data_IF_271143489775
#
_entry.id   IF_271143489775
#
_cell.length_a   1.000
_cell.length_b   1.000
_cell.length_c   1.000
_cell.angle_alpha   90.00
_cell.angle_beta   90.00
_cell.angle_gamma   90.00
#
_symmetry.space_group_name_H-M   'P 1'
#
loop_
_entity.id
_entity.type
_entity.pdbx_description
1 polymer ?
#
# COMPACT_ATOMS: atom_id res chain seq x y z
N UNK A 1 28.00 3.75 -35.99
CA UNK A 1 27.07 4.83 -35.29
C UNK A 1 25.81 4.14 -34.84
N UNK A 2 26.01 2.66 -35.03
CA UNK A 2 24.35 2.08 -34.37
C UNK A 2 24.87 1.57 -33.16
N UNK A 3 26.16 1.28 -32.91
CA UNK A 3 26.35 0.78 -31.64
C UNK A 3 26.09 1.22 -29.92
N UNK A 4 26.37 2.68 -30.37
CA UNK A 4 26.29 3.66 -29.28
C UNK A 4 24.81 4.12 -29.00
N UNK A 5 23.99 3.82 -29.75
CA UNK A 5 22.29 4.06 -29.68
C UNK A 5 21.78 3.10 -28.63
N UNK A 6 21.90 2.02 -29.09
CA UNK A 6 21.81 0.95 -28.49
C UNK A 6 22.55 0.14 -27.13
N UNK A 7 23.75 0.79 -26.58
CA UNK A 7 24.56 0.88 -25.52
C UNK A 7 23.42 2.17 -24.63
N UNK A 8 22.84 3.34 -24.95
CA UNK A 8 22.66 4.53 -24.56
C UNK A 8 21.43 3.89 -23.57
N UNK A 9 20.12 3.71 -24.73
CA UNK A 9 18.62 3.07 -24.49
C UNK A 9 19.12 1.78 -23.37
N UNK A 10 19.99 0.94 -23.47
CA UNK A 10 20.08 -0.34 -22.62
C UNK A 10 20.62 0.03 -20.81
N UNK A 11 21.55 1.21 -21.54
CA UNK A 11 22.07 1.65 -19.85
C UNK A 11 20.94 2.83 -19.05
N UNK A 12 20.23 3.61 -20.13
CA UNK A 12 18.91 4.06 -19.33
C UNK A 12 17.71 3.03 -18.85
N UNK A 13 17.81 2.23 -19.36
CA UNK A 13 17.01 0.61 -19.22
C UNK A 13 17.20 0.37 -17.97
N UNK A 14 18.12 0.25 -17.99
CA UNK A 14 19.25 -0.30 -16.71
C UNK A 14 19.21 0.40 -15.34
N UNK A 15 19.29 1.78 -15.42
CA UNK A 15 19.30 2.55 -14.66
C UNK A 15 17.87 3.05 -13.92
N UNK A 16 16.93 2.82 -14.98
CA UNK A 16 15.67 2.89 -15.09
C UNK A 16 14.96 1.80 -14.06
N UNK A 17 15.61 0.79 -14.71
CA UNK A 17 15.17 -0.34 -13.83
C UNK A 17 15.99 -0.28 -11.84
N UNK A 18 17.13 -0.24 -11.90
CA UNK A 18 17.50 0.11 -10.81
C UNK A 18 17.02 1.10 -9.70
N UNK A 19 16.97 2.66 -10.92
CA UNK A 19 16.53 3.38 -9.86
C UNK A 19 14.85 3.02 -9.43
N UNK A 20 13.79 2.17 -10.09
CA UNK A 20 12.71 1.22 -9.80
C UNK A 20 13.30 0.52 -8.37
N UNK A 21 14.12 -0.28 -8.42
CA UNK A 21 14.67 -1.29 -7.35
C UNK A 21 15.29 -0.69 -6.50
N UNK A 22 15.56 0.67 -6.10
CA UNK A 22 16.25 1.70 -4.83
C UNK A 22 15.27 2.32 -3.95
N UNK A 23 13.57 1.30 -3.60
CA UNK A 23 12.81 1.56 -2.67
C UNK A 23 12.65 0.19 -2.02
N UNK A 24 13.71 -0.84 -1.67
CA UNK A 24 13.11 -1.56 -0.94
C UNK A 24 13.07 -0.89 0.61
N UNK A 25 12.05 -0.22 0.55
CA UNK A 25 11.81 -0.09 2.10
C UNK A 25 12.05 -1.38 3.22
N UNK A 26 13.02 -1.31 4.18
CA UNK A 26 13.11 -2.16 4.92
C UNK A 26 12.02 -2.63 5.69
N UNK A 27 11.27 -3.56 4.93
CA UNK A 27 10.28 -3.96 6.30
C UNK A 27 10.71 -4.89 6.98
N UNK A 28 10.00 -5.40 8.00
CA UNK A 28 10.70 -6.53 9.06
C UNK A 28 11.02 -7.56 8.83
N UNK A 29 12.01 -8.71 9.07
CA UNK A 29 12.27 -9.53 8.20
C UNK A 29 11.32 -10.71 9.33
N UNK A 30 9.53 -10.44 8.81
CA UNK A 30 8.96 -11.64 8.77
C UNK A 30 8.80 -13.18 8.16
N UNK A 31 9.49 -13.55 8.65
CA UNK A 31 9.64 -14.89 8.44
C UNK A 31 8.22 -15.88 8.39
N UNK A 32 7.80 -15.89 7.03
CA UNK A 32 6.57 -16.78 6.89
C UNK A 32 5.29 -16.06 5.58
N UNK A 33 6.29 -16.48 4.16
CA UNK A 33 5.49 -16.60 2.92
C UNK A 33 4.83 -15.61 2.56
N UNK A 34 6.10 -14.61 1.79
CA UNK A 34 5.67 -13.68 0.51
C UNK A 34 4.92 -14.43 -0.29
N UNK A 35 3.35 -14.32 -0.31
CA UNK A 35 2.46 -14.98 -0.96
C UNK A 35 2.77 -14.67 -2.70
N UNK A 36 2.25 -14.72 -3.44
CA UNK A 36 2.33 -14.61 -4.93
C UNK A 36 2.10 -13.24 -4.65
N UNK A 37 0.71 -12.54 -4.41
CA UNK A 37 -0.12 -11.36 -4.40
C UNK A 37 0.82 -10.66 -3.59
N UNK A 38 1.97 -10.43 -2.58
CA UNK A 38 2.56 -9.41 -1.77
C UNK A 38 3.81 -9.24 -2.97
N UNK A 39 4.12 -10.19 -3.63
CA UNK A 39 5.10 -10.48 -4.22
C UNK A 39 4.22 -9.01 -5.56
N UNK A 40 3.51 -9.17 -6.43
CA UNK A 40 2.89 -8.20 -7.19
C UNK A 40 2.50 -6.93 -6.38
N UNK A 41 1.66 -6.98 -5.12
CA UNK A 41 1.71 -5.79 -4.00
C UNK A 41 3.38 -5.03 -3.93
N UNK A 42 4.62 -5.17 -4.02
CA UNK A 42 5.77 -5.06 -4.02
C UNK A 42 5.71 -3.85 -5.34
N UNK A 43 5.44 -4.28 -6.67
CA UNK A 43 5.29 -4.08 -7.54
C UNK A 43 4.85 -2.77 -8.48
N UNK A 44 3.76 -2.64 -7.23
CA UNK A 44 2.61 -1.89 -7.79
C UNK A 44 3.46 -0.56 -6.95
N UNK A 45 3.15 0.61 -7.97
CA UNK A 45 3.87 1.70 -7.47
C UNK A 45 2.57 3.29 -7.88
N UNK A 46 2.91 4.16 -6.81
CA UNK A 46 2.36 5.44 -7.07
C UNK A 46 2.46 5.85 -8.39
N UNK A 47 2.10 6.47 -9.52
CA UNK A 47 1.84 7.11 -10.55
C UNK A 47 2.00 6.02 -11.69
N UNK A 48 1.34 4.53 -11.24
CA UNK A 48 1.41 3.80 -12.16
C UNK A 48 -0.55 4.13 -12.90
N UNK A 49 -0.90 3.63 -13.90
CA UNK A 49 -1.86 2.88 -14.92
C UNK A 49 -2.65 2.19 -14.09
N UNK A 50 -4.01 2.28 -14.39
CA UNK A 50 -4.81 1.39 -14.66
C UNK A 50 -4.24 0.25 -15.32
N UNK A 51 -4.01 0.57 -16.56
CA UNK A 51 -3.42 -0.22 -17.55
C UNK A 51 -2.03 -1.06 -17.02
N UNK A 52 -1.39 -0.12 -16.47
CA UNK A 52 -0.29 -0.97 -15.69
C UNK A 52 -0.12 -2.02 -14.50
N UNK A 53 -1.11 -1.56 -13.98
CA UNK A 53 -1.75 -2.73 -12.74
C UNK A 53 -2.08 -3.51 -13.09
N UNK A 54 -3.05 -3.42 -14.21
CA UNK A 54 -3.60 -4.76 -15.05
C UNK A 54 -2.81 -5.65 -15.63
N UNK A 55 -1.60 -5.39 -15.99
CA UNK A 55 -0.55 -6.25 -16.40
C UNK A 55 -0.23 -6.87 -15.44
N UNK A 56 0.54 -5.98 -13.99
CA UNK A 56 0.85 -7.02 -12.95
C UNK A 56 -0.03 -7.89 -12.61
N UNK A 57 -1.12 -7.99 -12.42
CA UNK A 57 -2.10 -8.61 -11.72
C UNK A 57 -3.03 -9.44 -13.03
N UNK A 58 -3.28 -9.26 -14.16
CA UNK A 58 -3.60 -10.51 -15.08
C UNK A 58 -2.90 -10.82 -15.96
N UNK A 59 -1.39 -10.45 -15.91
CA UNK A 59 -0.53 -10.77 -17.28
C UNK A 59 -1.06 -10.41 -18.24
N UNK A 60 -0.78 -11.11 -19.52
CA UNK A 60 -0.99 -11.44 -20.82
C UNK A 60 -2.58 -10.98 -20.95
N UNK A 61 -3.19 -11.11 -20.25
CA UNK A 61 -4.85 -11.28 -20.17
C UNK A 61 -5.48 -10.23 -19.82
N UNK A 62 -4.49 -8.50 -19.37
CA UNK A 62 -4.64 -7.66 -18.73
C UNK A 62 -6.40 -7.12 -19.29
N UNK A 63 -5.58 -7.08 -20.64
CA UNK A 63 -6.91 -5.92 -21.39
C UNK A 63 -7.77 -6.74 -21.43
N UNK A 64 -8.47 -7.65 -20.88
CA UNK A 64 -9.73 -8.41 -21.01
C UNK A 64 -10.32 -8.00 -19.39
N UNK A 65 -9.88 -7.56 -18.97
CA UNK A 65 -10.36 -6.89 -17.72
C UNK A 65 -10.07 -5.19 -16.97
N UNK A 66 -10.04 -4.22 -18.55
CA UNK A 66 -10.13 -2.95 -18.59
C UNK A 66 -11.31 -3.01 -19.53
N UNK A 67 -12.03 -1.97 -19.21
CA UNK A 67 -12.94 -1.19 -19.72
C UNK A 67 -12.19 0.72 -20.11
N UNK A 68 -12.42 0.93 -21.25
CA UNK A 68 -12.89 2.68 -21.58
C UNK A 68 -14.09 3.43 -21.58
N UNK A 69 -14.12 4.03 -20.59
CA UNK A 69 -15.34 5.12 -20.47
C UNK A 69 -14.83 6.01 -20.35
N UNK A 70 -15.88 7.36 -20.98
CA UNK A 70 -15.85 8.30 -21.20
C UNK A 70 -14.41 8.83 -21.67
N UNK A 71 -13.38 8.15 -22.06
CA UNK A 71 -12.26 8.87 -22.84
C UNK A 71 -11.21 7.71 -21.59
N UNK A 72 -11.29 7.54 -20.56
CA UNK A 72 -10.82 7.09 -19.06
C UNK A 72 -10.86 5.15 -19.15
N UNK A 73 -9.81 5.18 -18.63
CA UNK A 73 -8.93 3.49 -18.78
C UNK A 73 -9.25 2.80 -17.54
N UNK A 74 -10.10 2.42 -17.14
CA UNK A 74 -10.42 1.55 -15.83
C UNK A 74 -10.57 0.23 -15.86
N UNK A 75 -10.70 -0.18 -15.06
CA UNK A 75 -11.09 -1.82 -14.56
C UNK A 75 -12.45 -1.97 -14.57
N UNK A 76 -12.82 -3.13 -14.97
CA UNK A 76 -14.36 -3.42 -15.62
C UNK A 76 -15.70 -4.18 -14.81
N UNK A 77 -14.73 -4.90 -13.58
CA UNK A 77 -15.47 -4.69 -11.72
C UNK A 77 -15.62 -3.91 -11.24
N UNK A 78 -16.83 -3.64 -10.89
CA UNK A 78 -17.16 -2.93 -9.53
C UNK A 78 -16.19 -2.15 -8.86
N UNK A 79 -15.98 -0.91 -8.60
CA UNK A 79 -15.08 -0.05 -7.14
C UNK A 79 -15.99 -0.62 -6.10
N UNK A 80 -14.98 -0.63 -4.83
CA UNK A 80 -15.10 -0.27 -3.71
C UNK A 80 -15.57 1.06 -3.19
N UNK A 81 -15.14 1.82 -4.40
CA UNK A 81 -15.29 3.44 -3.92
C UNK A 81 -15.36 4.32 -5.18
N UNK A 82 -16.16 4.86 -5.72
CA UNK A 82 -16.61 5.65 -6.33
C UNK A 82 -16.41 7.21 -6.25
N UNK A 83 -15.83 7.95 -6.30
CA UNK A 83 -15.92 9.36 -5.68
C UNK A 83 -15.39 10.28 -6.96
N UNK A 84 -15.15 11.99 -6.43
CA UNK A 84 -14.46 12.92 -7.26
C UNK A 84 -15.52 13.62 -7.43
N UNK A 85 -15.48 14.88 -8.27
CA UNK A 85 -15.89 15.69 -8.63
C UNK A 85 -16.21 15.93 -10.79
N UNK A 86 -16.68 16.99 -10.99
CA UNK A 86 -16.57 16.89 -12.61
C UNK A 86 -15.14 17.11 -12.82
N UNK A 87 -14.19 17.65 -12.30
CA UNK A 87 -13.01 17.61 -13.02
C UNK A 87 -11.42 17.12 -12.23
N UNK A 88 -12.22 15.87 -11.37
CA UNK A 88 -11.69 14.54 -10.99
C UNK A 88 -12.39 13.62 -10.54
N UNK A 89 -11.61 11.99 -11.01
CA UNK A 89 -12.19 11.11 -11.18
C UNK A 89 -11.47 10.04 -10.05
N UNK A 90 -11.95 9.47 -8.85
CA UNK A 90 -11.38 8.57 -7.97
C UNK A 90 -12.14 7.38 -8.08
N UNK A 91 -11.62 6.10 -8.45
CA UNK A 91 -11.95 4.82 -7.85
C UNK A 91 -10.76 3.69 -6.18
N UNK A 92 -11.73 3.21 -6.24
CA UNK A 92 -11.19 2.29 -5.27
C UNK A 92 -11.29 0.63 -5.96
N UNK A 93 -10.15 0.32 -5.95
CA UNK A 93 -10.54 -1.38 -6.59
C UNK A 93 -9.85 -2.45 -5.53
N UNK A 94 -10.65 -3.27 -5.32
CA UNK A 94 -10.50 -4.65 -4.74
C UNK A 94 -9.77 -5.83 -5.53
N UNK A 95 -8.44 -6.20 -5.16
CA UNK A 95 -8.07 -7.48 -6.06
C UNK A 95 -7.55 -8.69 -4.97
N UNK A 96 -7.58 -10.01 -5.45
CA UNK A 96 -7.89 -11.30 -4.72
C UNK A 96 -8.66 -11.13 -4.00
N UNK A 97 -9.64 -11.45 -3.66
CA UNK A 97 -11.05 -11.38 -2.51
C UNK A 97 -10.73 -12.70 -1.81
N UNK A 98 -10.57 -12.35 0.01
CA UNK A 98 -10.04 -13.38 0.82
C UNK A 98 -10.58 -13.45 2.12
N UNK A 99 -11.01 -14.26 2.92
CA UNK A 99 -11.88 -14.28 3.88
C UNK A 99 -10.93 -14.96 5.22
N UNK A 100 -10.65 -14.01 5.58
CA UNK A 100 -10.06 -14.56 7.44
C UNK A 100 -10.87 -15.12 8.35
N UNK A 101 -10.76 -15.95 9.17
CA UNK A 101 -11.57 -16.56 9.55
C UNK A 101 -11.89 -15.35 11.12
N UNK A 102 -10.54 -14.13 11.23
CA UNK A 102 -10.54 -13.27 12.43
C UNK A 102 -11.76 -11.85 11.59
N UNK A 103 -11.96 -11.96 10.32
CA UNK A 103 -13.15 -11.20 9.43
C UNK A 103 -14.03 -11.49 9.38
N UNK A 104 -15.22 -10.42 9.73
CA UNK A 104 -16.76 -10.99 9.50
C UNK A 104 -17.28 -11.00 8.09
N UNK A 105 -16.25 -10.27 7.12
CA UNK A 105 -16.54 -9.34 5.71
C UNK A 105 -15.44 -10.15 4.82
N UNK A 106 -15.65 -10.52 3.77
CA UNK A 106 -14.69 -10.78 3.13
C UNK A 106 -13.64 -9.54 2.25
N UNK A 107 -12.31 -9.86 2.65
CA UNK A 107 -11.31 -8.66 2.20
C UNK A 107 -10.54 -8.85 0.92
N UNK A 108 -9.28 -7.60 0.46
CA UNK A 108 -9.18 -7.48 -0.88
C UNK A 108 -7.30 -7.89 -0.11
N UNK A 109 -6.75 -9.31 -1.15
CA UNK A 109 -5.52 -9.01 -0.82
C UNK A 109 -4.64 -7.51 -1.25
N UNK A 110 -4.80 -6.64 -2.02
CA UNK A 110 -4.70 -5.75 -2.86
C UNK A 110 -5.78 -4.77 -2.60
N UNK A 111 -5.59 -3.72 -1.86
CA UNK A 111 -6.35 -2.57 -2.81
C UNK A 111 -5.96 -1.65 -3.11
N UNK A 112 -6.31 -0.61 -4.54
CA UNK A 112 -5.68 0.30 -5.34
C UNK A 112 -6.70 1.27 -5.08
N UNK A 113 -6.01 2.50 -5.33
CA UNK A 113 -7.11 3.73 -5.41
C UNK A 113 -6.29 4.75 -6.18
N UNK A 114 -7.08 4.98 -7.38
CA UNK A 114 -6.93 5.53 -8.53
C UNK A 114 -7.22 6.69 -8.76
N UNK A 115 -6.91 7.92 -8.99
CA UNK A 115 -6.87 9.36 -8.92
C UNK A 115 -6.44 9.70 -10.35
N UNK A 116 -7.18 11.02 -11.20
CA UNK A 116 -6.88 11.93 -11.90
C UNK A 116 -6.15 12.58 -12.04
N UNK A 117 -5.74 13.82 -12.50
CA UNK A 117 -5.22 14.99 -12.92
C UNK A 117 -6.77 16.11 -12.70
N UNK A 118 -6.32 17.11 -12.29
CA UNK A 118 -7.70 18.42 -12.62
C UNK A 118 -8.36 17.83 -13.87
N UNK A 119 -9.00 17.68 -14.56
CA UNK A 119 -9.29 17.58 -16.09
C UNK A 119 -9.11 16.23 -16.89
N UNK A 120 -8.44 15.49 -15.94
CA UNK A 120 -7.35 14.69 -16.66
C UNK A 120 -8.40 13.18 -17.19
N UNK A 121 -7.90 12.92 -18.03
CA UNK A 121 -8.33 11.58 -18.58
C UNK A 121 -8.04 9.88 -17.83
N UNK A 122 -6.66 10.48 -17.41
CA UNK A 122 -5.82 9.34 -16.98
C UNK A 122 -5.51 9.32 -15.29
N UNK A 123 -6.39 7.65 -15.35
CA UNK A 123 -5.95 7.30 -13.88
C UNK A 123 -4.27 7.04 -13.20
N UNK A 124 -4.33 7.07 -12.31
CA UNK A 124 -3.20 7.16 -11.53
C UNK A 124 -3.00 6.42 -9.86
N UNK A 125 -2.00 5.53 -9.71
CA UNK A 125 -2.10 4.96 -8.21
C UNK A 125 -1.78 6.11 -7.48
N UNK A 126 -2.59 6.01 -6.52
CA UNK A 126 -1.99 7.36 -5.52
C UNK A 126 -2.49 6.66 -4.23
N UNK A 127 -2.87 5.49 -4.25
CA UNK A 127 -3.14 4.91 -2.81
C UNK A 127 -3.23 3.55 -3.07
N UNK A 128 -2.04 2.78 -2.42
CA UNK A 128 -1.99 1.02 -2.44
C UNK A 128 -1.59 0.30 -1.20
N UNK A 129 -2.67 -0.94 -0.44
CA UNK A 129 -3.03 -1.55 0.48
C UNK A 129 -2.79 -2.96 0.38
N UNK A 130 -1.89 -3.89 1.23
CA UNK A 130 -1.77 -5.00 1.01
C UNK A 130 -2.01 -5.79 2.60
N UNK A 131 -3.30 -6.46 2.74
CA UNK A 131 -3.40 -7.03 4.14
C UNK A 131 -3.31 -8.56 3.87
N UNK A 132 -2.63 -8.68 5.20
CA UNK A 132 -1.93 -10.43 5.08
C UNK A 132 -2.84 -11.28 5.25
N UNK A 133 -2.56 -12.71 4.74
CA UNK A 133 -3.88 -13.81 5.21
C UNK A 133 -3.77 -14.43 6.67
N UNK A 134 -2.56 -14.34 6.82
CA UNK A 134 -2.47 -15.20 8.19
C UNK A 134 -1.90 -13.93 9.09
N UNK A 135 -2.22 -12.81 9.46
CA UNK A 135 -1.90 -11.83 10.41
C UNK A 135 -1.11 -11.94 11.88
N UNK A 136 -0.43 -12.42 12.57
CA UNK A 136 0.16 -12.90 13.42
C UNK A 136 -0.88 -12.01 14.79
N UNK A 137 -1.52 -12.80 16.07
CA UNK A 137 -2.00 -12.16 16.55
C UNK A 137 -0.91 -11.94 17.92
N UNK A 138 -0.30 -11.11 18.11
CA UNK A 138 0.57 -10.79 19.41
C UNK A 138 0.19 -10.73 20.35
N UNK A 139 0.67 -11.23 21.90
CA UNK A 139 0.69 -11.25 22.81
C UNK A 139 0.85 -10.19 23.86
N UNK A 140 0.54 -9.50 25.03
CA UNK A 140 1.45 -8.24 25.31
C UNK A 140 2.32 -8.89 27.00
N UNK A 141 3.08 -8.92 26.39
CA UNK A 141 3.52 -9.05 28.94
C UNK A 141 2.93 -8.40 29.27
N UNK A 142 2.84 -9.24 30.67
CA UNK A 142 1.64 -8.58 31.93
C UNK A 142 2.85 -7.21 32.10
N UNK A 143 1.36 -6.57 32.39
CA UNK A 143 1.78 -4.79 32.66
C UNK A 143 2.19 -4.14 31.51
N UNK A 144 2.68 -4.57 30.45
CA UNK A 144 2.88 -3.91 29.40
C UNK A 144 1.92 -3.27 28.53
N UNK A 145 2.11 -2.06 27.84
CA UNK A 145 1.34 -1.45 26.83
C UNK A 145 2.38 -0.53 25.65
N UNK A 146 1.91 -0.25 24.48
CA UNK A 146 2.59 0.16 23.81
C UNK A 146 2.33 1.60 23.96
N UNK A 147 3.02 2.18 23.31
CA UNK A 147 3.29 3.67 23.32
C UNK A 147 3.60 4.33 22.03
N UNK A 148 2.87 5.20 21.92
CA UNK A 148 2.89 6.37 20.54
C UNK A 148 4.52 7.12 20.69
N UNK A 149 5.08 6.38 19.22
CA UNK A 149 6.37 6.77 19.12
C UNK A 149 7.43 5.48 19.40
N UNK A 150 6.78 4.45 19.73
CA UNK A 150 7.51 3.29 20.00
C UNK A 150 7.99 2.60 18.47
N UNK A 151 8.96 2.58 17.94
CA UNK A 151 9.76 1.86 17.27
C UNK A 151 8.99 0.23 17.02
N UNK A 152 9.17 -0.46 15.81
CA UNK A 152 8.88 -2.18 15.67
C UNK A 152 9.55 -2.83 16.19
N UNK A 153 11.07 -2.52 16.83
CA UNK A 153 11.94 -3.41 17.58
C UNK A 153 11.70 -2.92 18.55
N UNK A 154 11.14 -1.61 19.73
CA UNK A 154 10.12 -1.95 21.29
C UNK A 154 8.85 -2.50 21.13
N UNK A 155 8.23 -2.24 20.17
CA UNK A 155 6.96 -2.64 20.18
C UNK A 155 7.17 -4.39 20.01
N UNK A 156 7.99 -4.67 19.33
CA UNK A 156 8.14 -6.26 19.72
C UNK A 156 8.78 -6.85 20.51
N UNK A 157 10.08 -6.15 21.58
CA UNK A 157 10.33 -6.70 22.80
C UNK A 157 9.20 -6.80 23.92
N UNK A 158 8.29 -5.82 23.72
CA UNK A 158 7.00 -5.99 24.88
C UNK A 158 6.13 -6.98 24.13
N UNK A 159 6.21 -7.98 23.35
CA UNK A 159 5.15 -8.94 23.01
C UNK A 159 5.68 -10.48 23.42
N UNK A 160 5.07 -11.10 23.70
CA UNK A 160 5.27 -12.78 24.12
C UNK A 160 5.60 -13.50 22.43
N UNK A 161 6.26 -14.75 22.72
CA UNK A 161 6.75 -15.52 21.42
C UNK A 161 7.70 -15.13 20.58
N UNK A 162 7.31 -14.96 19.36
CA UNK A 162 8.28 -14.80 18.28
C UNK A 162 7.89 -12.82 17.93
N UNK A 163 7.85 -12.44 19.07
CA UNK A 163 7.51 -10.93 18.49
C UNK A 163 6.47 -10.44 17.82
N UNK A 164 6.45 -9.76 17.17
CA UNK A 164 5.00 -9.12 16.16
C UNK A 164 4.87 -9.78 15.17
N UNK A 165 5.33 -10.81 14.51
CA UNK A 165 5.35 -11.70 13.47
C UNK A 165 5.31 -11.10 12.20
N UNK A 166 3.84 -11.79 11.40
CA UNK A 166 3.29 -11.02 10.21
C UNK A 166 2.12 -9.66 10.38
N UNK A 167 2.46 -8.88 10.11
CA UNK A 167 1.75 -7.37 9.97
C UNK A 167 0.10 -7.86 9.37
N UNK A 168 -0.62 -7.49 10.15
CA UNK A 168 -2.37 -7.31 9.17
C UNK A 168 -2.46 -6.58 7.65
N UNK A 169 -2.09 -5.21 8.07
CA UNK A 169 -1.99 -4.45 6.85
C UNK A 169 -0.95 -3.76 6.25
N UNK A 170 -0.60 -3.23 5.40
CA UNK A 170 0.34 -2.59 4.86
C UNK A 170 -0.05 -1.33 4.01
N UNK A 171 0.12 -0.31 4.11
CA UNK A 171 -0.46 1.21 3.41
C UNK A 171 0.38 2.22 2.68
N UNK A 172 0.36 2.20 1.64
CA UNK A 172 0.86 3.41 1.07
C UNK A 172 0.46 4.60 0.11
N UNK A 173 0.28 5.83 0.80
CA UNK A 173 -0.25 7.14 0.24
C UNK A 173 1.01 7.86 -0.72
N UNK A 174 0.37 8.27 -1.87
CA UNK A 174 1.19 9.30 -2.58
C UNK A 174 0.54 9.72 -3.67
N UNK A 175 0.14 11.28 -3.28
CA UNK A 175 -0.87 12.29 -4.40
C UNK A 175 -0.13 13.21 -4.81
N UNK A 176 1.03 13.43 -4.02
CA UNK A 176 1.84 14.88 -4.21
C UNK A 176 2.07 15.11 -5.55
N UNK A 177 2.19 14.31 -6.28
CA UNK A 177 1.91 14.23 -7.75
C UNK A 177 1.18 15.03 -8.75
N UNK A 178 0.01 14.68 -7.83
CA UNK A 178 -1.22 15.42 -9.12
C UNK A 178 -1.46 16.92 -8.51
N UNK A 179 -0.77 17.60 -7.60
CA UNK A 179 -1.13 18.95 -7.11
C UNK A 179 -2.11 19.29 -6.67
N UNK A 180 -3.26 18.47 -6.04
CA UNK A 180 -4.79 18.81 -5.73
C UNK A 180 -4.43 19.79 -4.46
N UNK A 181 -4.46 20.89 -5.34
CA UNK A 181 -4.80 22.56 -4.77
C UNK A 181 -6.51 22.46 -3.77
N UNK A 182 -6.12 23.30 -2.39
CA UNK A 182 -7.37 23.59 -1.53
C UNK A 182 -7.73 25.07 -1.97
N UNK A 183 -8.32 25.74 -1.78
CA UNK A 183 -8.92 26.90 -2.15
C UNK A 183 -8.10 28.11 -2.19
N UNK A 184 -6.85 27.84 -0.91
CA UNK A 184 -5.84 28.46 -1.11
C UNK A 184 -4.49 28.35 -1.71
N UNK A 185 -4.59 27.45 -2.82
CA UNK A 185 -3.83 27.11 -3.25
C UNK A 185 -2.83 26.26 -3.08
N UNK A 186 -3.14 25.72 -1.91
CA UNK A 186 -1.92 25.21 -1.21
C UNK A 186 -2.34 23.46 -1.42
N UNK A 187 -1.27 22.73 -1.66
CA UNK A 187 -1.68 21.45 -2.14
C UNK A 187 -2.05 20.57 -1.08
N UNK A 188 -2.98 19.69 -0.52
CA UNK A 188 -3.95 18.84 0.24
C UNK A 188 -3.44 18.23 0.21
N UNK A 189 -2.68 17.63 -0.49
CA UNK A 189 -1.73 16.46 -0.21
C UNK A 189 -0.24 16.10 -0.27
N UNK A 190 0.65 17.25 0.81
CA UNK A 190 1.54 17.51 0.63
C UNK A 190 2.85 16.51 0.62
N UNK A 191 2.34 15.49 0.98
CA UNK A 191 3.61 14.64 1.49
C UNK A 191 3.27 13.33 1.41
N UNK A 192 3.83 12.57 1.02
CA UNK A 192 3.31 10.85 1.24
C UNK A 192 3.30 9.91 2.62
N UNK A 193 2.42 9.16 2.76
CA UNK A 193 2.18 8.07 3.63
C UNK A 193 2.78 6.99 3.84
N UNK A 194 3.13 6.29 4.87
CA UNK A 194 2.60 4.92 4.90
C UNK A 194 2.67 4.35 6.50
N UNK A 195 1.79 3.30 6.50
CA UNK A 195 0.83 2.62 7.77
C UNK A 195 1.41 1.26 7.83
N UNK A 196 1.77 0.41 8.82
CA UNK A 196 1.54 -0.34 9.03
C UNK A 196 1.08 -0.76 10.05
N UNK A 197 0.45 -2.13 10.11
CA UNK A 197 -0.84 -2.52 11.40
C UNK A 197 -0.17 -3.99 11.85
N UNK A 198 -0.81 -3.90 13.05
CA UNK A 198 -0.52 -5.34 14.04
C UNK A 198 -1.78 -5.59 15.12
N UNK A 199 -2.14 -6.66 14.74
CA UNK A 199 -3.28 -7.11 16.18
C UNK A 199 -2.89 -7.67 17.01
N UNK A 200 -2.72 -6.92 18.05
CA UNK A 200 -2.47 -7.18 19.31
C UNK A 200 -3.47 -7.75 20.71
N UNK A 201 -3.06 -8.53 21.48
CA UNK A 201 -3.85 -8.58 22.69
C UNK A 201 -3.46 -8.32 24.10
N UNK A 202 -3.85 -7.51 24.72
CA UNK A 202 -3.28 -7.27 26.05
C UNK A 202 -3.31 -8.97 27.02
N UNK A 203 -2.14 -8.78 27.78
CA UNK A 203 -1.83 -10.46 28.90
C UNK A 203 -3.16 -10.91 29.06
N UNK A 204 -4.23 -10.22 29.67
CA UNK A 204 -5.61 -11.18 29.93
C UNK A 204 -6.71 -11.17 29.06
N UNK A 205 -6.27 -10.36 27.90
CA UNK A 205 -7.61 -10.03 26.95
C UNK A 205 -7.80 -11.28 26.29
N UNK A 206 -9.52 -11.36 25.61
CA UNK A 206 -10.03 -12.62 24.95
C UNK A 206 -9.57 -12.27 23.19
N UNK A 207 -10.07 -10.48 23.61
CA UNK A 207 -9.94 -9.94 22.29
C UNK A 207 -8.67 -8.97 21.93
N UNK A 208 -8.22 -9.01 20.69
CA UNK A 208 -6.89 -7.94 20.05
C UNK A 208 -7.70 -6.79 19.79
N UNK A 209 -6.73 -5.88 19.44
CA UNK A 209 -6.91 -4.67 18.93
C UNK A 209 -5.82 -4.35 17.49
N UNK A 210 -6.25 -3.15 16.91
CA UNK A 210 -5.40 -3.11 15.84
C UNK A 210 -4.32 -1.91 16.11
N UNK A 211 -3.05 -1.70 16.28
CA UNK A 211 -2.13 -0.76 16.27
C UNK A 211 -1.33 -0.60 15.07
N UNK A 212 -1.20 1.04 14.61
CA UNK A 212 -1.24 1.21 13.84
C UNK A 212 0.30 2.22 13.56
N UNK A 213 1.37 2.13 13.12
CA UNK A 213 2.39 2.32 13.20
C UNK A 213 2.88 3.51 11.50
N UNK A 214 3.17 4.40 11.81
CA UNK A 214 3.48 5.28 10.77
C UNK A 214 4.86 6.00 10.16
N UNK A 215 5.40 5.80 9.01
CA UNK A 215 6.44 5.86 8.67
C UNK A 215 6.89 6.82 9.01
N UNK A 216 7.97 6.97 9.32
CA UNK A 216 9.20 8.61 9.64
C UNK A 216 9.33 8.61 8.62
N UNK A 217 9.42 9.32 7.30
CA UNK A 217 10.63 9.42 6.08
C UNK A 217 11.95 10.26 6.68
N UNK A 218 12.45 10.72 7.59
CA UNK A 218 13.14 11.15 8.14
C UNK A 218 14.33 10.10 8.68
N UNK A 219 13.46 9.59 9.99
CA UNK A 219 14.14 8.72 10.58
C UNK A 219 14.23 7.04 9.87
N UNK A 220 13.54 7.17 8.72
CA UNK A 220 13.66 5.87 7.51
C UNK A 220 13.15 4.84 8.65
N UNK A 221 11.68 4.77 9.54
CA UNK A 221 11.23 3.89 10.09
C UNK A 221 9.95 3.83 10.87
N UNK A 222 9.40 3.03 11.30
CA UNK A 222 8.01 3.12 11.44
C UNK A 222 7.86 3.18 12.95
N UNK A 223 6.83 4.15 13.39
CA UNK A 223 6.36 4.40 14.89
C UNK A 223 5.14 4.33 15.09
N UNK A 224 4.90 4.11 16.49
CA UNK A 224 3.26 3.84 16.84
C UNK A 224 2.86 5.03 16.43
N UNK A 225 1.75 5.30 15.95
CA UNK A 225 1.01 6.33 15.93
C UNK A 225 0.01 7.11 17.02
N UNK A 226 -0.12 7.76 17.08
CA UNK A 226 -1.42 8.10 17.78
C UNK A 226 -2.82 8.11 17.61
N UNK A 227 -3.05 7.25 18.15
CA UNK A 227 -4.64 6.36 17.95
C UNK A 227 -5.49 7.29 18.72
N UNK A 228 -6.80 7.83 17.84
CA UNK A 228 -7.64 8.26 18.86
C UNK A 228 -8.27 6.97 19.25
N UNK A 229 -8.54 6.67 20.33
CA UNK A 229 -9.52 5.73 21.11
C UNK A 229 -11.20 5.84 20.82
#
# INVERSE_FOLDING_TARGET
>A
MYTNVITKNVLTMILALILLLSVTLTLPKSASAASKEYEIYKQIKTGMTATQVSKLIYGKKYKKYLKKEYGVTTFKHDPLYLGGDENRINYEFGFFEDKRESDKEFIYRISIGLFSKHKGKTLYVGFKNYSAEKPTVSKLHKNKKPKVGMSINQLDKITYGSGLGVFRDITYENLTFLKILNDKGKNMFPTKKSTISYVIKNYNAKKGYTIYLEYDYKKKNYYVADQPF
#
